data_IF_138098355253
#
_entry.id   IF_138098355253
#
_cell.length_a   1.000
_cell.length_b   1.000
_cell.length_c   1.000
_cell.angle_alpha   90.00
_cell.angle_beta   90.00
_cell.angle_gamma   90.00
#
_symmetry.space_group_name_H-M   'P 1'
#
loop_
_entity.id
_entity.type
_entity.pdbx_description
1 polymer ?
#
# COMPACT_ATOMS: atom_id res chain seq x y z
N UNK A 1 5.63 -8.66 -0.56
CA UNK A 1 4.80 -9.50 -1.11
C UNK A 1 3.07 -9.20 -1.33
N UNK A 2 2.94 -7.69 -1.08
CA UNK A 2 2.07 -6.82 -1.49
C UNK A 2 2.32 -6.60 -3.02
N UNK A 3 3.34 -6.40 -3.36
CA UNK A 3 3.53 -6.19 -4.86
C UNK A 3 3.53 -7.10 -5.74
N UNK A 4 3.64 -8.38 -5.54
CA UNK A 4 3.81 -9.44 -6.03
C UNK A 4 2.13 -10.11 -6.09
N UNK A 5 1.16 -9.46 -5.25
CA UNK A 5 0.32 -10.37 -4.87
C UNK A 5 -0.82 -10.34 -6.32
N UNK A 6 -1.51 -11.20 -6.92
CA UNK A 6 -2.16 -10.95 -7.70
C UNK A 6 -4.20 -10.86 -7.51
N UNK A 7 -4.42 -9.38 -6.56
CA UNK A 7 -5.57 -9.28 -6.15
C UNK A 7 -6.99 -9.75 -6.98
N UNK A 8 -6.64 -9.28 -8.04
CA UNK A 8 -7.86 -10.02 -9.05
C UNK A 8 -7.89 -11.47 -9.18
N UNK A 9 -6.71 -12.66 -8.85
CA UNK A 9 -6.80 -13.74 -9.20
C UNK A 9 -7.40 -14.28 -7.62
N UNK A 10 -7.61 -13.75 -6.68
CA UNK A 10 -7.77 -14.30 -5.48
C UNK A 10 -9.14 -14.53 -5.73
N UNK A 11 -9.59 -15.52 -4.38
CA UNK A 11 -10.91 -15.93 -4.54
C UNK A 11 -11.63 -15.16 -3.91
N UNK A 12 -13.25 -15.11 -4.11
CA UNK A 12 -14.13 -13.80 -4.05
C UNK A 12 -14.39 -14.65 -1.98
N UNK A 13 -14.76 -13.41 -1.20
CA UNK A 13 -15.29 -14.11 -0.35
C UNK A 13 -17.21 -13.13 0.16
N UNK A 14 -17.73 -14.80 -0.16
CA UNK A 14 -19.07 -13.98 0.18
C UNK A 14 -19.58 -14.23 1.49
N UNK A 15 -19.32 -15.43 2.41
CA UNK A 15 -19.76 -15.49 3.77
C UNK A 15 -17.78 -16.03 4.09
N UNK A 16 -17.92 -15.81 5.63
CA UNK A 16 -16.87 -16.07 6.46
C UNK A 16 -17.01 -17.12 6.97
N UNK A 17 -17.22 -18.42 6.18
CA UNK A 17 -17.01 -19.69 6.26
C UNK A 17 -15.92 -20.47 6.37
N UNK A 18 -15.72 -21.26 7.27
CA UNK A 18 -14.53 -22.41 7.64
C UNK A 18 -13.96 -22.62 6.07
N UNK A 19 -14.70 -23.13 5.13
CA UNK A 19 -14.72 -23.82 3.68
C UNK A 19 -13.91 -22.61 3.31
N UNK A 20 -14.33 -21.45 3.14
CA UNK A 20 -13.71 -20.40 2.27
C UNK A 20 -12.45 -19.72 2.86
N UNK A 21 -12.45 -19.77 4.09
CA UNK A 21 -10.73 -19.58 4.69
C UNK A 21 -9.48 -20.81 4.37
N UNK A 22 -10.61 -22.32 4.50
CA UNK A 22 -9.71 -23.08 3.73
C UNK A 22 -8.72 -23.10 2.30
N UNK A 23 -10.05 -22.39 1.50
CA UNK A 23 -9.62 -22.12 0.18
C UNK A 23 -8.91 -21.38 -0.27
N UNK A 24 -8.79 -20.27 0.86
CA UNK A 24 -8.24 -19.26 0.25
C UNK A 24 -7.06 -19.08 0.80
N UNK A 25 -6.95 -19.81 2.12
CA UNK A 25 -4.94 -20.65 2.80
C UNK A 25 -4.39 -21.20 1.47
N UNK A 26 -4.94 -21.94 1.01
CA UNK A 26 -4.74 -23.25 0.08
C UNK A 26 -4.62 -22.22 -1.16
N UNK A 27 -5.13 -21.60 -1.77
CA UNK A 27 -4.97 -20.49 -3.11
C UNK A 27 -3.87 -19.65 -2.45
N UNK A 28 -3.67 -19.23 -0.99
CA UNK A 28 -2.37 -18.35 -0.85
C UNK A 28 -1.10 -19.23 -0.82
N UNK A 29 -0.88 -20.54 0.32
CA UNK A 29 -0.45 -21.11 -0.05
C UNK A 29 0.55 -21.67 -1.33
N UNK A 30 -0.28 -22.16 -2.20
CA UNK A 30 -0.03 -22.75 -3.84
C UNK A 30 1.10 -21.83 -4.74
N UNK A 31 -0.10 -20.06 -4.51
CA UNK A 31 0.74 -18.94 -4.63
C UNK A 31 2.02 -18.73 -4.12
N UNK A 32 2.11 -18.50 -2.77
CA UNK A 32 3.27 -18.18 -2.41
C UNK A 32 4.67 -19.23 -2.66
N UNK A 33 4.55 -20.50 -2.50
CA UNK A 33 5.12 -21.67 -2.86
C UNK A 33 5.41 -21.62 -4.79
N UNK A 34 4.77 -20.88 -5.22
CA UNK A 34 5.44 -20.47 -6.96
C UNK A 34 5.93 -19.04 -6.85
N UNK A 35 5.95 -18.42 -6.01
CA UNK A 35 6.73 -17.22 -5.89
C UNK A 35 8.40 -17.49 -5.73
N UNK A 36 8.42 -18.53 -4.22
CA UNK A 36 9.50 -18.76 -3.82
C UNK A 36 10.47 -19.67 -5.02
N UNK A 37 9.72 -20.76 -5.84
CA UNK A 37 10.33 -21.48 -6.86
C UNK A 37 10.34 -20.48 -8.00
N UNK A 38 10.28 -19.68 -8.44
CA UNK A 38 10.75 -18.28 -9.50
C UNK A 38 12.00 -17.44 -8.89
N UNK A 39 11.87 -17.71 -7.64
CA UNK A 39 13.11 -16.90 -7.10
C UNK A 39 12.38 -15.64 -6.84
N UNK A 40 11.25 -14.95 -6.78
CA UNK A 40 10.95 -13.42 -6.33
C UNK A 40 10.84 -13.88 -5.04
N UNK A 41 10.62 -14.74 -4.41
CA UNK A 41 10.62 -14.42 -2.32
C UNK A 41 10.94 -15.19 -2.40
N UNK A 42 12.54 -15.18 -0.96
CA UNK A 42 13.21 -15.73 -0.24
C UNK A 42 12.60 -16.90 0.25
N UNK A 43 13.08 -17.74 0.58
CA UNK A 43 12.28 -19.19 1.48
C UNK A 43 12.36 -19.01 3.22
N UNK A 44 13.41 -17.85 3.60
CA UNK A 44 13.03 -17.38 4.31
C UNK A 44 12.20 -16.26 4.83
N UNK A 45 12.07 -15.56 4.26
CA UNK A 45 11.20 -14.27 3.50
C UNK A 45 9.80 -14.87 3.56
N UNK A 46 9.42 -15.61 3.28
CA UNK A 46 8.21 -16.54 2.84
C UNK A 46 7.80 -17.32 4.57
N UNK A 47 8.66 -18.26 5.02
CA UNK A 47 8.04 -18.43 6.15
C UNK A 47 7.80 -17.06 7.19
N UNK A 48 8.21 -16.18 7.29
CA UNK A 48 7.83 -14.97 7.96
C UNK A 48 6.46 -14.55 7.74
N UNK A 49 5.33 -14.85 6.64
CA UNK A 49 4.83 -14.35 6.10
C UNK A 49 3.22 -15.22 6.48
N UNK A 50 2.80 -14.57 7.65
CA UNK A 50 1.12 -14.34 8.13
C UNK A 50 0.30 -14.42 7.23
N UNK A 51 -0.48 -15.78 6.57
CA UNK A 51 -1.80 -15.92 5.56
C UNK A 51 -2.86 -15.04 5.74
N UNK A 52 -2.54 -15.18 7.60
CA UNK A 52 -4.02 -14.78 7.80
C UNK A 52 -4.23 -12.72 7.89
N UNK A 53 -3.24 -12.27 7.87
CA UNK A 53 -3.14 -11.01 7.85
C UNK A 53 -3.11 -10.53 6.92
N UNK A 54 -2.70 -11.20 5.06
CA UNK A 54 -2.62 -11.12 4.26
C UNK A 54 -4.51 -11.54 3.31
N UNK A 55 -5.15 -12.55 4.66
CA UNK A 55 -6.90 -12.27 4.36
C UNK A 55 -7.78 -11.53 4.80
N UNK A 56 -7.01 -11.09 6.04
CA UNK A 56 -7.86 -9.64 6.97
C UNK A 56 -7.32 -8.31 5.80
N UNK A 57 -6.54 -8.18 5.85
CA UNK A 57 -6.43 -6.99 4.23
C UNK A 57 -7.15 -7.49 3.05
N UNK A 58 -7.28 -8.16 2.57
CA UNK A 58 -7.74 -9.16 0.82
C UNK A 58 -9.36 -8.81 1.82
N UNK A 59 -9.90 -8.87 2.70
CA UNK A 59 -11.15 -8.89 3.07
C UNK A 59 -11.67 -7.59 3.67
N UNK A 60 -10.52 -6.24 3.76
CA UNK A 60 -10.59 -4.83 4.30
C UNK A 60 -11.39 -4.11 3.20
N UNK A 61 -11.94 -2.83 3.41
CA UNK A 61 -12.46 -1.95 2.55
C UNK A 61 -11.26 -1.42 1.38
N UNK A 62 -10.35 -1.54 1.64
CA UNK A 62 -9.26 -1.04 0.99
C UNK A 62 -8.66 -2.41 0.07
N UNK A 63 -8.29 -3.37 0.61
CA UNK A 63 -8.30 -4.74 -0.04
C UNK A 63 -9.37 -4.66 -1.26
N UNK A 64 -10.51 -4.66 -1.32
CA UNK A 64 -11.66 -4.66 -2.26
C UNK A 64 -11.65 -3.98 -3.39
N UNK A 65 -11.03 -2.53 -2.86
CA UNK A 65 -11.08 -1.50 -3.76
C UNK A 65 -9.88 -1.82 -5.07
N UNK A 66 -8.70 -1.72 -3.73
CA UNK A 66 -7.08 -2.29 -4.74
C UNK A 66 -7.56 -3.68 -5.73
N UNK A 67 -8.74 -4.66 -5.54
CA UNK A 67 -8.92 -5.66 -6.42
C UNK A 67 -9.73 -5.28 -7.38
N UNK A 68 -11.05 -3.94 -7.08
CA UNK A 68 -11.74 -3.72 -8.02
C UNK A 68 -10.89 -2.77 -8.88
N UNK A 69 -9.49 -2.24 -8.84
CA UNK A 69 -9.20 -1.32 -9.27
C UNK A 69 -8.28 -2.30 -10.28
N UNK A 70 -7.50 -3.23 -9.53
CA UNK A 70 -6.61 -4.24 -10.39
C UNK A 70 -7.02 -4.84 -11.46
N UNK A 71 -9.16 -5.45 -11.39
CA UNK A 71 -9.50 -5.68 -12.40
C UNK A 71 -9.54 -5.19 -13.73
N UNK A 72 -9.61 -3.97 -13.48
CA UNK A 72 -9.57 -2.33 -14.48
C UNK A 72 -8.63 -2.34 -14.97
N UNK A 73 -7.13 -2.48 -14.47
CA UNK A 73 -5.94 -2.24 -14.84
C UNK A 73 -5.92 -1.08 -14.27
N UNK A 74 -6.22 -0.59 -13.39
CA UNK A 74 -6.23 0.87 -12.97
C UNK A 74 -5.35 1.25 -11.46
N UNK A 75 -4.63 0.11 -10.92
CA UNK A 75 -3.97 0.02 -9.74
C UNK A 75 -2.05 0.03 -10.58
N UNK A 76 -1.59 0.43 -9.51
CA UNK A 76 -0.18 0.95 -9.89
C UNK A 76 0.77 0.36 -8.13
N UNK A 77 1.91 -0.45 -8.15
CA UNK A 77 2.62 -0.77 -7.10
C UNK A 77 3.69 -0.26 -7.51
N UNK A 78 4.33 0.01 -6.49
CA UNK A 78 6.25 -0.19 -6.27
C UNK A 78 6.50 1.33 -7.10
N UNK A 79 5.71 2.15 -7.18
CA UNK A 79 5.90 3.09 -7.96
C UNK A 79 7.25 4.15 -8.00
N UNK A 80 8.47 4.17 -8.13
CA UNK A 80 9.44 5.10 -8.12
C UNK A 80 9.13 6.16 -8.31
N UNK A 81 9.28 7.27 -7.52
CA UNK A 81 9.03 8.93 -8.04
C UNK A 81 10.68 9.47 -7.42
N UNK A 82 10.59 10.57 -8.28
CA UNK A 82 11.39 11.77 -8.04
C UNK A 82 11.01 13.50 -7.42
N UNK A 83 10.76 13.79 -6.55
CA UNK A 83 10.21 14.86 -6.51
C UNK A 83 11.20 15.90 -5.90
N UNK A 84 11.66 16.81 -7.03
CA UNK A 84 12.42 18.27 -6.63
C UNK A 84 11.17 19.28 -5.62
N UNK A 85 11.75 19.72 -4.42
CA UNK A 85 11.15 20.56 -3.15
C UNK A 85 11.84 21.44 -3.38
N UNK A 86 11.13 22.91 -3.83
CA UNK A 86 12.13 24.19 -3.58
C UNK A 86 12.82 24.69 -1.96
N UNK A 87 14.23 24.29 -1.59
CA UNK A 87 14.44 24.39 -0.34
C UNK A 87 13.91 25.72 0.61
N UNK A 88 13.20 26.96 0.01
CA UNK A 88 12.69 27.22 0.81
C UNK A 88 11.20 26.87 1.27
N UNK A 89 10.42 26.41 0.64
CA UNK A 89 9.29 25.46 1.25
C UNK A 89 9.69 24.20 2.66
N UNK A 90 11.04 24.06 2.87
CA UNK A 90 11.12 23.29 4.10
C UNK A 90 12.01 24.08 4.61
N UNK A 91 12.79 25.02 4.28
CA UNK A 91 13.70 25.84 5.05
C UNK A 91 13.26 27.45 4.81
N UNK A 92 12.59 28.16 5.42
CA UNK A 92 11.98 29.69 5.19
C UNK A 92 12.75 31.03 4.95
N UNK A 93 14.12 30.27 6.27
CA UNK A 93 15.56 30.90 5.94
C UNK A 93 16.52 31.36 4.63
N UNK A 94 15.82 30.16 3.97
CA UNK A 94 16.96 30.20 2.86
C UNK A 94 17.24 31.17 1.69
N UNK A 95 17.93 32.19 1.12
CA UNK A 95 17.26 33.15 0.37
C UNK A 95 17.79 32.46 -1.28
N UNK A 96 18.05 31.30 -1.33
CA UNK A 96 18.83 30.94 -2.75
C UNK A 96 17.67 29.69 -2.64
N UNK A 97 17.43 29.63 -3.54
CA UNK A 97 15.81 28.71 -4.33
C UNK A 97 16.40 27.19 -4.79
N UNK A 98 17.33 26.44 -4.03
CA UNK A 98 18.08 25.44 -4.38
C UNK A 98 16.77 23.92 -4.45
N UNK A 99 17.34 23.38 -5.49
CA UNK A 99 16.16 21.87 -5.63
C UNK A 99 16.90 20.82 -4.61
N UNK A 100 15.89 20.36 -3.22
CA UNK A 100 16.19 19.03 -2.76
C UNK A 100 15.66 18.58 -3.40
N UNK A 101 16.02 17.52 -3.32
CA UNK A 101 15.49 15.95 -4.13
C UNK A 101 15.16 14.99 -3.59
N UNK A 102 13.80 14.75 -3.32
CA UNK A 102 13.27 13.42 -2.46
C UNK A 102 13.10 12.53 -3.08
N UNK A 103 13.73 11.25 -3.47
CA UNK A 103 12.84 10.08 -3.86
C UNK A 103 12.71 9.16 -3.18
N UNK A 104 11.45 8.14 -3.46
CA UNK A 104 10.94 6.95 -2.84
C UNK A 104 10.34 6.04 -3.69
N UNK A 105 9.93 4.58 -3.23
CA UNK A 105 8.83 4.32 -3.86
C UNK A 105 7.70 4.08 -3.31
N UNK A 106 6.55 4.63 -3.96
CA UNK A 106 5.00 4.50 -3.23
C UNK A 106 4.27 3.37 -3.80
N UNK A 107 4.46 2.47 -2.61
CA UNK A 107 4.18 1.50 -1.75
C UNK A 107 2.47 0.80 -3.27
N UNK A 108 1.53 1.85 -3.32
CA UNK A 108 0.37 1.61 -3.89
C UNK A 108 -0.08 2.60 -4.47
N UNK A 109 -0.63 3.17 -5.75
CA UNK A 109 -1.98 3.94 -5.75
C UNK A 109 -3.21 3.57 -7.00
N UNK A 110 -4.10 3.62 -7.05
CA UNK A 110 -5.01 3.73 -7.69
C UNK A 110 -6.26 4.77 -8.07
N UNK A 111 -6.85 4.01 -9.58
CA UNK A 111 -7.77 5.21 -9.76
C UNK A 111 -9.06 5.52 -9.63
N UNK A 112 -9.83 5.87 -8.55
CA UNK A 112 -11.31 5.86 -8.30
C UNK A 112 -11.94 7.19 -9.46
N UNK A 113 -12.59 6.66 -10.65
CA UNK A 113 -12.98 7.26 -11.66
C UNK A 113 -11.62 8.80 -12.27
N UNK A 114 -11.49 9.42 -11.84
CA UNK A 114 -10.25 10.49 -12.40
C UNK A 114 -9.30 11.00 -11.16
N UNK A 115 -9.61 10.62 -9.67
CA UNK A 115 -8.72 11.09 -8.85
C UNK A 115 -8.32 10.14 -8.42
N UNK A 116 -6.93 10.08 -7.70
CA UNK A 116 -6.48 8.66 -7.13
C UNK A 116 -6.66 8.14 -5.80
N UNK A 117 -6.16 7.49 -5.10
CA UNK A 117 -6.46 7.03 -4.11
C UNK A 117 -4.82 6.02 -3.34
N UNK A 118 -4.01 6.84 -2.73
CA UNK A 118 -3.32 6.42 -2.37
C UNK A 118 -2.94 5.48 -1.09
N UNK A 119 -1.92 4.46 -1.27
CA UNK A 119 -2.19 3.83 -0.34
C UNK A 119 -0.48 3.05 0.18
N UNK A 120 -0.42 3.11 1.35
CA UNK A 120 1.16 2.70 1.84
C UNK A 120 0.45 1.53 3.19
N UNK A 121 1.37 0.79 3.16
CA UNK A 121 1.56 -0.48 3.91
C UNK A 121 2.49 -0.35 5.07
N UNK A 122 2.49 -0.91 6.25
CA UNK A 122 3.03 -0.57 7.45
C UNK A 122 2.83 -1.39 9.06
N UNK A 123 4.00 -2.08 9.03
CA UNK A 123 4.11 -3.42 10.04
C UNK A 123 4.01 -2.68 11.25
N UNK A 124 4.37 -1.32 11.69
CA UNK A 124 4.94 -0.95 12.49
C UNK A 124 3.92 -2.15 13.78
N UNK A 125 4.74 -1.87 15.07
CA UNK A 125 4.07 -2.57 16.52
C UNK A 125 3.14 -1.36 17.18
N UNK A 126 1.91 -1.22 16.74
CA UNK A 126 0.98 -0.34 17.69
C UNK A 126 0.11 -0.97 18.49
N UNK A 127 -0.19 -0.08 19.51
CA UNK A 127 -1.41 -0.59 20.10
C UNK A 127 -3.30 0.09 19.36
N UNK A 128 -4.15 -1.02 19.65
CA UNK A 128 -5.38 -0.07 19.43
C UNK A 128 -5.54 1.18 20.37
N UNK A 129 -5.99 1.98 19.77
CA UNK A 129 -6.06 3.48 20.44
C UNK A 129 -5.38 4.39 20.23
N UNK A 130 -4.23 3.75 19.44
CA UNK A 130 -2.90 4.54 19.13
C UNK A 130 -2.68 4.87 17.55
N UNK A 131 -3.39 4.76 16.45
CA UNK A 131 -3.38 5.24 15.09
C UNK A 131 -2.55 6.59 15.23
N UNK A 132 -3.05 7.52 16.01
CA UNK A 132 -2.28 9.12 15.82
C UNK A 132 -0.90 8.74 15.65
N UNK A 133 -0.05 7.51 16.27
CA UNK A 133 1.14 7.71 16.52
C UNK A 133 1.84 7.09 15.18
N UNK A 134 1.05 6.48 13.93
CA UNK A 134 1.28 6.49 12.73
C UNK A 134 0.86 7.42 11.62
N UNK A 135 -0.04 8.59 11.70
CA UNK A 135 -0.04 9.47 11.41
C UNK A 135 1.20 10.38 11.75
N UNK A 136 1.32 10.53 12.84
CA UNK A 136 2.34 11.56 13.03
C UNK A 136 3.43 11.15 12.49
N UNK A 137 3.72 9.87 12.36
CA UNK A 137 5.24 9.26 11.81
C UNK A 137 5.18 9.54 10.01
N UNK A 138 4.23 9.63 9.50
CA UNK A 138 4.19 8.91 8.25
C UNK A 138 3.36 9.89 7.57
N UNK A 139 2.82 11.22 7.62
CA UNK A 139 2.05 11.72 7.28
C UNK A 139 2.91 13.09 6.16
N UNK A 140 3.94 13.38 6.85
CA UNK A 140 5.11 14.18 5.72
C UNK A 140 5.62 13.25 4.37
N UNK A 141 5.69 11.69 5.07
CA UNK A 141 6.02 10.63 3.59
C UNK A 141 4.38 10.84 2.82
N UNK A 142 3.32 10.68 3.25
CA UNK A 142 2.11 10.53 2.48
C UNK A 142 1.70 11.75 1.83
N UNK A 143 2.48 12.55 2.53
CA UNK A 143 2.39 14.18 1.58
C UNK A 143 2.96 14.23 0.60
N UNK A 144 4.11 13.97 0.61
CA UNK A 144 5.29 13.91 -0.55
C UNK A 144 4.81 12.60 -0.85
N UNK A 145 4.63 11.86 -1.75
CA UNK A 145 3.96 10.77 -2.25
C UNK A 145 2.71 11.29 -2.96
N UNK A 146 2.31 12.15 -2.41
CA UNK A 146 0.94 12.39 -2.88
C UNK A 146 1.17 14.08 -4.07
N UNK A 147 2.14 14.51 -3.16
CA UNK A 147 2.24 15.66 -4.32
C UNK A 147 3.33 15.07 -5.09
N UNK A 148 4.06 14.11 -5.48
CA UNK A 148 4.42 13.36 -6.52
C UNK A 148 3.72 12.93 -7.54
N UNK A 149 2.77 12.39 -7.08
CA UNK A 149 1.69 11.87 -7.69
C UNK A 149 1.30 12.30 -8.71
N UNK A 150 0.67 13.91 -7.90
CA UNK A 150 -0.11 14.90 -8.54
C UNK A 150 0.76 15.53 -9.43
N UNK A 151 2.03 15.66 -9.14
CA UNK A 151 3.14 16.24 -10.49
C UNK A 151 3.32 15.36 -11.85
N UNK A 152 3.26 13.91 -11.24
CA UNK A 152 3.19 12.97 -12.45
C UNK A 152 1.83 12.59 -13.19
N UNK A 153 1.06 12.76 -12.80
CA UNK A 153 0.02 12.18 -13.30
C UNK A 153 -0.74 13.12 -13.64
N UNK A 154 -0.94 14.72 -13.46
CA UNK A 154 -2.39 15.33 -12.89
C UNK A 154 -3.26 15.58 -12.49
N UNK A 155 -3.15 14.39 -12.24
CA UNK A 155 -4.55 14.40 -11.04
C UNK A 155 -4.34 14.32 -9.83
N UNK A 156 -5.70 14.71 -9.31
CA UNK A 156 -5.82 14.52 -7.85
C UNK A 156 -5.68 13.32 -6.43
N UNK A 157 -5.37 13.41 -5.91
CA UNK A 157 -4.72 12.50 -4.58
C UNK A 157 -5.95 12.91 -3.68
N UNK A 158 -7.41 12.23 -3.67
CA UNK A 158 -8.37 12.49 -2.88
C UNK A 158 -8.37 11.63 -1.35
N UNK A 159 -7.48 10.47 -1.15
CA UNK A 159 -7.33 9.74 0.20
C UNK A 159 -5.76 9.39 0.01
N UNK A 160 -5.59 9.89 0.74
CA UNK A 160 -4.52 8.87 1.46
C UNK A 160 -4.12 7.89 2.91
N UNK A 161 -4.15 6.44 2.63
CA UNK A 161 -4.59 5.82 3.60
C UNK A 161 -3.12 4.66 4.11
N UNK A 162 -2.63 4.84 5.24
CA UNK A 162 -2.18 3.60 5.59
C UNK A 162 -2.68 2.11 6.21
N UNK A 163 -2.20 1.23 5.42
CA UNK A 163 -2.75 -0.08 5.82
C UNK A 163 -2.10 -0.70 7.20
N UNK A 164 -2.81 -0.74 8.52
CA UNK A 164 -1.75 -0.91 9.63
C UNK A 164 -1.74 -2.60 9.68
N UNK A 165 -0.98 -3.55 8.83
CA UNK A 165 -1.21 -5.06 9.33
C UNK A 165 -1.18 -5.22 10.76
N UNK A 166 -0.61 -4.46 11.72
CA UNK A 166 -0.69 -4.82 13.51
C UNK A 166 -1.85 -4.39 13.73
N UNK A 167 -2.34 -3.52 13.23
CA UNK A 167 -3.96 -3.13 13.53
C UNK A 167 -5.29 -3.86 12.80
N UNK A 168 -4.71 -4.44 11.70
CA UNK A 168 -5.58 -4.60 11.03
C UNK A 168 -6.25 -3.60 10.05
N UNK A 169 -5.98 -3.27 9.61
CA UNK A 169 -7.01 -1.25 9.96
C UNK A 169 -6.48 -0.79 8.80
N UNK A 170 -7.14 0.17 8.11
CA UNK A 170 -7.46 1.34 7.42
C UNK A 170 -7.14 2.52 7.98
N UNK A 171 -6.25 3.36 8.14
CA UNK A 171 -6.33 4.58 8.57
C UNK A 171 -6.39 6.19 7.27
N UNK A 172 -7.34 6.96 7.64
CA UNK A 172 -7.68 7.81 6.79
C UNK A 172 -6.47 8.89 7.18
N UNK A 173 -5.53 9.60 6.42
CA UNK A 173 -4.99 11.09 6.78
C UNK A 173 -5.88 11.89 5.74
#
# INVERSE_FOLDING_TARGET
VMELLDMKGMPEFTEDTAGEKENWKKYFMDWLDDQVRRGRIEEDAARCICWEDILQFAKSGIGRRLREADGKQRLWREQPFVLGIDARELYPEEEDGELILVQGIIDAYFMEGDEIVLVDYKTDRVKRGQEQKLIDLYHVQLEDYARALERMTGKRVKEKIIYSFTLQKEILL
#
